data_IF_430560600383
#
_entry.id   IF_430560600383
#
_cell.length_a   1.000
_cell.length_b   1.000
_cell.length_c   1.000
_cell.angle_alpha   90.00
_cell.angle_beta   90.00
_cell.angle_gamma   90.00
#
_symmetry.space_group_name_H-M   'P 1'
#
loop_
_entity.id
_entity.type
_entity.pdbx_description
1 polymer ?
#
# COMPACT_ATOMS: atom_id res chain seq x y z
N UNK A 1 19.90 -15.48 -0.28
CA UNK A 1 19.32 -15.06 -1.56
C UNK A 1 20.39 -15.93 -2.87
N UNK A 2 19.65 -16.27 -3.77
CA UNK A 2 20.36 -16.49 -5.01
C UNK A 2 19.82 -15.66 -5.95
N UNK A 3 20.95 -14.72 -6.29
CA UNK A 3 21.25 -13.45 -7.30
C UNK A 3 20.96 -14.17 -8.93
N UNK A 4 20.08 -13.74 -9.56
CA UNK A 4 19.47 -14.06 -11.01
C UNK A 4 21.06 -13.96 -11.75
N UNK A 5 22.21 -13.32 -11.23
CA UNK A 5 23.56 -13.40 -11.96
C UNK A 5 24.20 -14.53 -12.08
N UNK A 6 23.85 -15.71 -11.55
CA UNK A 6 24.58 -16.87 -11.19
C UNK A 6 24.41 -17.87 -12.05
N UNK A 7 23.71 -17.66 -13.44
CA UNK A 7 23.33 -18.67 -14.31
C UNK A 7 24.42 -18.83 -15.03
N UNK A 8 24.95 -20.60 -15.28
CA UNK A 8 26.42 -20.53 -16.22
C UNK A 8 25.80 -20.22 -17.16
N UNK A 9 26.27 -19.51 -18.18
CA UNK A 9 26.49 -19.27 -19.48
C UNK A 9 26.77 -20.12 -19.51
N UNK A 10 25.84 -21.31 -20.50
CA UNK A 10 27.04 -22.48 -21.15
C UNK A 10 27.57 -21.54 -22.49
N UNK A 11 28.57 -21.72 -21.90
CA UNK A 11 29.81 -21.60 -22.83
C UNK A 11 29.66 -22.87 -23.66
N UNK A 12 28.88 -23.01 -24.41
CA UNK A 12 29.42 -23.89 -25.58
C UNK A 12 30.13 -23.71 -26.17
N UNK A 13 31.46 -24.28 -25.58
CA UNK A 13 32.65 -24.33 -26.42
C UNK A 13 31.95 -25.54 -27.80
N UNK A 14 32.44 -24.59 -28.39
CA UNK A 14 32.08 -25.08 -29.71
C UNK A 14 33.29 -26.08 -29.88
N UNK A 15 33.98 -26.67 -29.26
CA UNK A 15 34.38 -27.24 -30.09
C UNK A 15 35.13 -27.75 -31.26
N UNK A 16 35.36 -26.71 -31.66
CA UNK A 16 35.24 -26.60 -33.33
C UNK A 16 36.21 -28.59 -34.00
N UNK A 17 35.53 -28.59 -34.00
CA UNK A 17 35.99 -30.38 -34.98
C UNK A 17 36.77 -29.11 -35.78
N UNK A 18 37.84 -29.39 -36.31
CA UNK A 18 38.85 -28.78 -37.73
C UNK A 18 38.77 -29.99 -38.27
N UNK A 19 37.20 -30.16 -38.81
CA UNK A 19 37.29 -31.08 -40.13
C UNK A 19 37.47 -30.10 -41.17
N UNK A 20 39.22 -30.36 -40.81
CA UNK A 20 39.97 -30.50 -42.27
C UNK A 20 39.52 -31.82 -43.18
N UNK A 21 38.27 -31.58 -43.74
CA UNK A 21 37.79 -32.34 -44.94
C UNK A 21 38.82 -32.56 -45.40
N UNK A 22 39.51 -34.02 -45.88
CA UNK A 22 40.50 -34.64 -46.57
C UNK A 22 39.13 -34.54 -47.58
N UNK A 23 39.61 -33.05 -48.39
CA UNK A 23 39.63 -33.43 -49.56
C UNK A 23 40.62 -34.05 -50.57
N UNK A 24 40.46 -35.27 -50.74
CA UNK A 24 40.54 -35.80 -51.60
C UNK A 24 41.59 -35.74 -52.17
N UNK A 25 43.00 -36.12 -51.73
CA UNK A 25 44.09 -35.64 -52.67
C UNK A 25 43.57 -36.73 -53.99
N UNK A 26 42.66 -36.21 -54.56
CA UNK A 26 42.45 -36.79 -55.81
C UNK A 26 43.76 -36.84 -56.96
N UNK A 27 44.75 -37.32 -56.17
CA UNK A 27 45.76 -37.98 -57.62
C UNK A 27 44.90 -38.82 -58.44
N UNK A 28 43.30 -38.22 -59.64
CA UNK A 28 42.99 -38.32 -60.91
C UNK A 28 44.02 -39.30 -61.62
N UNK A 29 44.98 -40.30 -61.37
CA UNK A 29 45.48 -41.13 -62.49
C UNK A 29 44.60 -41.52 -63.06
N UNK A 30 43.76 -40.78 -63.93
CA UNK A 30 43.23 -41.50 -65.06
C UNK A 30 43.94 -42.92 -65.61
N UNK A 31 43.24 -44.21 -65.03
CA UNK A 31 44.05 -45.19 -65.46
C UNK A 31 43.90 -45.48 -67.02
N UNK A 32 45.18 -44.72 -67.70
CA UNK A 32 45.94 -45.38 -69.24
C UNK A 32 45.63 -46.64 -69.99
N UNK A 33 44.84 -47.25 -68.89
CA UNK A 33 44.83 -48.52 -69.21
C UNK A 33 43.50 -48.98 -69.64
N UNK A 34 42.39 -47.97 -69.07
CA UNK A 34 40.97 -48.48 -69.38
C UNK A 34 40.78 -47.32 -70.98
N UNK A 35 41.70 -46.43 -70.61
CA UNK A 35 41.13 -45.42 -72.37
C UNK A 35 42.26 -45.63 -73.50
N UNK A 36 42.95 -46.63 -73.63
CA UNK A 36 43.89 -47.32 -74.75
C UNK A 36 43.48 -48.07 -75.45
N UNK A 37 42.01 -48.79 -75.01
CA UNK A 37 41.17 -49.51 -76.53
C UNK A 37 40.00 -48.61 -77.10
N UNK A 38 39.74 -47.50 -76.29
CA UNK A 38 38.80 -46.74 -77.45
C UNK A 38 39.36 -45.55 -78.29
N UNK A 39 40.72 -45.66 -78.01
CA UNK A 39 41.51 -44.59 -78.75
C UNK A 39 42.21 -45.07 -79.80
N UNK A 40 42.12 -46.30 -80.44
CA UNK A 40 43.32 -47.28 -81.13
C UNK A 40 43.67 -46.64 -82.29
N UNK A 41 42.83 -45.48 -82.77
CA UNK A 41 42.60 -44.60 -83.99
C UNK A 41 43.25 -43.74 -84.09
N UNK A 42 43.95 -42.80 -83.01
CA UNK A 42 44.38 -41.74 -82.68
C UNK A 42 45.73 -41.72 -81.86
N UNK A 43 46.63 -41.07 -82.97
CA UNK A 43 47.94 -41.36 -82.08
C UNK A 43 48.27 -39.87 -81.49
N UNK A 44 47.93 -40.31 -80.16
CA UNK A 44 47.91 -39.74 -79.25
C UNK A 44 49.67 -40.28 -78.57
N UNK A 45 50.69 -39.57 -78.54
CA UNK A 45 52.49 -39.06 -78.00
C UNK A 45 51.58 -39.53 -76.81
N UNK A 46 52.60 -40.01 -76.09
CA UNK A 46 52.73 -39.80 -74.52
C UNK A 46 53.07 -38.83 -73.72
N UNK A 47 53.95 -37.43 -74.69
CA UNK A 47 54.13 -36.27 -74.36
C UNK A 47 53.28 -35.87 -74.70
N UNK A 48 52.24 -36.07 -75.30
CA UNK A 48 51.27 -35.26 -75.35
C UNK A 48 50.19 -35.29 -74.82
N UNK A 49 50.25 -36.75 -73.79
CA UNK A 49 48.96 -36.94 -72.84
C UNK A 49 49.91 -35.93 -71.84
N UNK A 50 51.24 -36.04 -71.25
CA UNK A 50 51.52 -35.56 -70.20
C UNK A 50 51.76 -33.75 -69.91
N UNK A 51 52.01 -33.18 -71.13
CA UNK A 51 51.94 -31.92 -71.46
C UNK A 51 49.88 -31.48 -71.14
N UNK A 52 49.51 -32.32 -71.55
CA UNK A 52 48.00 -32.20 -71.53
C UNK A 52 47.52 -32.17 -69.50
N UNK A 53 47.75 -33.41 -69.10
CA UNK A 53 48.13 -33.58 -67.45
C UNK A 53 48.72 -32.15 -66.78
N UNK A 54 49.70 -31.63 -67.22
CA UNK A 54 50.54 -30.55 -66.26
C UNK A 54 49.52 -29.31 -66.80
N UNK A 55 49.22 -29.31 -67.50
CA UNK A 55 48.13 -28.05 -68.00
C UNK A 55 47.13 -27.86 -67.30
N UNK A 56 46.00 -29.48 -67.27
CA UNK A 56 45.08 -29.29 -66.47
C UNK A 56 45.41 -29.57 -64.57
N UNK A 57 46.48 -30.18 -64.43
CA UNK A 57 46.95 -29.51 -62.96
C UNK A 57 47.50 -28.42 -62.49
N UNK A 58 47.71 -27.85 -63.22
CA UNK A 58 48.12 -26.30 -63.06
C UNK A 58 46.68 -25.25 -62.79
N UNK A 59 45.47 -25.43 -64.03
CA UNK A 59 44.80 -24.71 -64.45
C UNK A 59 43.38 -25.35 -62.90
N UNK A 60 43.39 -26.42 -62.54
CA UNK A 60 42.56 -27.08 -60.92
C UNK A 60 43.57 -26.04 -59.63
N UNK A 61 44.91 -26.36 -60.14
CA UNK A 61 45.70 -25.61 -58.93
C UNK A 61 45.03 -24.18 -58.88
N UNK A 62 45.69 -23.45 -59.88
CA UNK A 62 44.60 -21.80 -59.89
C UNK A 62 43.08 -21.92 -59.48
N UNK A 63 42.45 -23.23 -60.00
CA UNK A 63 40.72 -22.70 -59.57
C UNK A 63 40.78 -22.93 -58.00
N UNK A 64 41.60 -23.56 -57.19
CA UNK A 64 41.56 -24.25 -55.67
C UNK A 64 42.27 -22.73 -55.04
N UNK A 65 43.15 -22.26 -55.67
CA UNK A 65 43.74 -21.02 -54.96
C UNK A 65 42.50 -19.93 -54.89
N UNK A 66 42.26 -19.23 -55.81
CA UNK A 66 40.94 -18.51 -56.34
C UNK A 66 39.67 -19.06 -55.46
N UNK A 67 39.12 -20.26 -55.34
CA UNK A 67 38.50 -21.16 -54.87
C UNK A 67 38.19 -20.72 -53.21
N UNK A 68 39.58 -20.99 -52.77
CA UNK A 68 40.37 -21.09 -51.21
C UNK A 68 40.18 -19.36 -50.75
N UNK A 69 40.86 -18.45 -51.76
CA UNK A 69 41.03 -16.86 -51.29
C UNK A 69 39.28 -16.54 -51.11
N UNK A 70 38.86 -16.80 -52.17
CA UNK A 70 37.21 -16.45 -52.07
C UNK A 70 36.35 -16.89 -50.75
N UNK A 71 36.34 -17.94 -50.58
CA UNK A 71 35.77 -18.67 -49.13
C UNK A 71 36.31 -17.97 -48.26
N UNK A 72 37.99 -17.93 -47.97
CA UNK A 72 38.48 -17.18 -46.83
C UNK A 72 37.70 -15.55 -46.42
N UNK A 73 37.65 -14.74 -47.90
CA UNK A 73 37.17 -13.46 -47.41
C UNK A 73 35.72 -13.57 -47.45
N UNK A 74 34.79 -14.00 -47.92
CA UNK A 74 33.42 -14.66 -47.68
C UNK A 74 33.30 -15.03 -45.95
N UNK A 75 33.79 -15.90 -46.17
CA UNK A 75 34.14 -16.26 -44.17
C UNK A 75 33.95 -14.92 -43.37
N UNK A 76 35.04 -14.24 -43.72
CA UNK A 76 35.89 -13.08 -43.10
C UNK A 76 34.18 -12.49 -42.77
N UNK A 77 34.26 -11.51 -44.20
CA UNK A 77 33.20 -10.95 -44.35
C UNK A 77 31.67 -11.10 -43.84
N UNK A 78 31.68 -12.03 -43.84
CA UNK A 78 30.18 -13.00 -43.17
C UNK A 78 30.08 -12.59 -41.46
N UNK A 79 31.15 -13.29 -40.61
CA UNK A 79 32.44 -13.15 -39.30
C UNK A 79 31.86 -11.35 -39.15
N UNK A 80 32.28 -10.63 -39.56
CA UNK A 80 32.29 -9.21 -39.41
C UNK A 80 31.10 -8.71 -38.89
N UNK A 81 30.12 -9.43 -40.40
CA UNK A 81 28.86 -8.71 -40.01
C UNK A 81 28.05 -9.12 -39.11
N UNK A 82 28.49 -10.62 -38.47
CA UNK A 82 27.89 -11.15 -37.73
C UNK A 82 28.07 -10.22 -36.42
N UNK A 83 29.26 -9.92 -36.25
CA UNK A 83 29.82 -9.14 -34.82
C UNK A 83 29.30 -8.27 -34.62
N UNK A 84 28.81 -6.73 -35.77
CA UNK A 84 28.28 -5.70 -36.16
C UNK A 84 27.13 -5.80 -35.57
N UNK A 85 26.28 -6.82 -36.17
CA UNK A 85 24.33 -7.32 -35.91
C UNK A 85 24.37 -7.81 -34.41
N UNK A 86 25.40 -8.10 -33.75
CA UNK A 86 25.56 -8.70 -32.20
C UNK A 86 25.84 -7.63 -31.21
N UNK A 87 26.83 -6.73 -32.03
CA UNK A 87 27.29 -5.56 -31.08
C UNK A 87 26.04 -4.63 -31.22
N UNK A 88 25.41 -4.50 -32.04
CA UNK A 88 23.83 -3.68 -32.39
C UNK A 88 23.04 -4.05 -31.45
N UNK A 89 22.48 -5.49 -31.53
CA UNK A 89 21.58 -5.62 -30.59
C UNK A 89 21.91 -5.89 -28.98
N UNK A 90 23.02 -5.66 -28.96
CA UNK A 90 24.05 -5.44 -27.38
C UNK A 90 23.29 -3.82 -26.82
N UNK A 91 23.72 -3.14 -27.56
CA UNK A 91 23.76 -1.59 -27.33
C UNK A 91 21.96 -1.29 -27.17
N UNK A 92 21.62 -1.73 -28.30
CA UNK A 92 19.61 -1.29 -28.73
C UNK A 92 19.29 -1.90 -26.97
N UNK A 93 19.56 -3.33 -26.87
CA UNK A 93 19.50 -4.12 -25.24
C UNK A 93 20.01 -2.85 -23.81
N UNK A 94 21.39 -2.45 -23.71
CA UNK A 94 21.60 -1.31 -22.66
C UNK A 94 21.18 -0.54 -22.81
N UNK A 95 20.74 0.45 -23.86
CA UNK A 95 19.95 1.48 -24.10
C UNK A 95 18.75 1.20 -23.38
N UNK A 96 18.06 0.49 -24.16
CA UNK A 96 16.39 -0.28 -23.49
C UNK A 96 16.74 -0.49 -21.50
N UNK A 97 17.47 -0.90 -20.86
CA UNK A 97 17.76 -1.47 -19.64
C UNK A 97 18.29 -0.02 -19.51
N UNK A 98 19.00 0.48 -19.86
CA UNK A 98 19.07 2.21 -18.71
C UNK A 98 18.23 2.84 -18.59
N UNK A 99 17.25 3.23 -19.60
CA UNK A 99 15.99 4.23 -19.59
C UNK A 99 14.66 3.36 -18.65
N UNK A 100 14.94 2.36 -18.50
CA UNK A 100 14.22 1.07 -17.53
C UNK A 100 14.98 1.82 -16.45
N UNK A 101 15.81 1.66 -16.09
CA UNK A 101 16.73 1.96 -14.84
C UNK A 101 15.94 3.31 -14.33
N UNK A 102 16.41 4.14 -15.12
CA UNK A 102 16.22 5.71 -14.62
C UNK A 102 14.73 5.85 -14.09
N UNK A 103 13.48 5.20 -15.17
CA UNK A 103 12.34 4.74 -15.01
C UNK A 103 11.87 4.74 -13.67
N UNK A 104 12.52 3.36 -13.28
CA UNK A 104 12.41 2.66 -11.91
C UNK A 104 13.06 3.76 -10.55
N UNK A 105 13.84 3.97 -10.86
CA UNK A 105 14.88 5.25 -9.43
C UNK A 105 13.85 6.77 -9.69
N UNK A 106 13.33 7.47 -10.72
CA UNK A 106 12.27 8.38 -10.99
C UNK A 106 11.20 8.04 -10.03
N UNK A 107 10.38 6.63 -10.43
CA UNK A 107 9.14 6.13 -9.33
C UNK A 107 9.20 5.97 -8.30
N UNK A 108 10.96 5.51 -7.68
CA UNK A 108 11.02 5.22 -6.35
C UNK A 108 11.26 6.09 -5.45
N UNK A 109 11.99 7.30 -6.04
CA UNK A 109 12.04 8.53 -5.64
C UNK A 109 11.03 9.33 -4.97
N UNK A 110 9.76 9.32 -6.47
CA UNK A 110 8.82 9.76 -5.97
C UNK A 110 7.95 9.33 -4.91
N UNK A 111 7.88 7.73 -5.00
CA UNK A 111 7.18 7.09 -3.57
C UNK A 111 7.83 7.41 -2.52
N UNK A 112 8.61 7.80 -2.52
CA UNK A 112 9.24 7.68 -1.19
C UNK A 112 8.98 9.26 -0.76
N UNK A 113 8.76 10.32 -1.68
CA UNK A 113 8.53 11.67 -0.67
C UNK A 113 6.82 11.27 -0.85
N UNK A 114 6.39 10.66 -1.41
CA UNK A 114 4.85 10.73 -0.78
C UNK A 114 4.55 9.58 0.38
N UNK A 115 5.83 8.75 0.58
CA UNK A 115 5.67 7.75 1.43
C UNK A 115 5.76 8.98 2.55
N UNK A 116 6.58 9.92 3.00
CA UNK A 116 7.29 10.68 3.67
C UNK A 116 5.99 11.70 4.49
N UNK A 117 5.36 12.42 3.15
CA UNK A 117 4.20 13.17 3.09
C UNK A 117 3.19 12.60 4.00
N UNK A 118 2.84 11.16 3.52
CA UNK A 118 1.82 9.95 4.19
C UNK A 118 2.08 10.38 5.62
N UNK A 119 3.20 10.10 5.93
CA UNK A 119 4.08 9.93 7.56
C UNK A 119 3.55 11.33 7.92
N UNK A 120 3.93 12.62 7.55
CA UNK A 120 3.83 13.77 8.41
C UNK A 120 2.66 14.20 8.56
N UNK A 121 1.51 13.91 7.45
CA UNK A 121 0.03 13.91 7.61
C UNK A 121 -0.57 13.24 8.21
N UNK A 122 0.08 11.69 8.82
CA UNK A 122 -0.37 10.85 10.16
C UNK A 122 -0.28 11.34 11.49
N UNK A 123 0.87 11.95 11.62
CA UNK A 123 0.90 12.66 12.81
C UNK A 123 0.59 13.80 12.54
N UNK A 124 -0.06 14.74 11.93
CA UNK A 124 -0.97 15.94 12.11
C UNK A 124 -2.57 15.69 12.44
N UNK A 125 -2.40 14.66 11.79
CA UNK A 125 -4.13 13.86 12.56
C UNK A 125 -3.95 13.24 13.85
N UNK A 126 -3.03 12.57 14.11
CA UNK A 126 -2.70 12.46 15.90
C UNK A 126 -2.99 13.33 16.76
N UNK A 127 -1.49 14.30 16.28
CA UNK A 127 -1.89 15.80 16.98
C UNK A 127 -3.52 16.48 17.21
N UNK A 128 -3.86 16.76 16.38
CA UNK A 128 -5.28 16.95 16.15
C UNK A 128 -6.12 16.47 16.94
N UNK A 129 -6.23 14.90 17.03
CA UNK A 129 -7.19 14.10 17.73
C UNK A 129 -7.13 14.04 19.08
N UNK A 130 -5.54 14.65 19.39
CA UNK A 130 -5.62 14.71 20.38
C UNK A 130 -6.05 16.30 21.64
N UNK A 131 -5.75 17.42 20.33
CA UNK A 131 -7.07 18.09 21.12
C UNK A 131 -7.93 17.97 20.97
N UNK A 132 -8.45 17.95 19.95
CA UNK A 132 -10.29 17.27 20.04
C UNK A 132 -10.36 16.26 21.33
N UNK A 133 -9.59 15.41 21.38
CA UNK A 133 -10.03 14.67 22.82
C UNK A 133 -9.58 15.13 24.00
N UNK A 134 -9.04 15.87 24.04
CA UNK A 134 -8.80 16.61 25.44
C UNK A 134 -9.77 17.72 25.73
N UNK A 135 -10.42 18.66 24.45
CA UNK A 135 -11.31 18.88 24.57
C UNK A 135 -13.11 18.93 25.08
N UNK A 136 -12.76 17.64 23.95
CA UNK A 136 -14.15 16.58 24.24
C UNK A 136 -14.02 16.36 25.84
N UNK A 137 -13.08 15.83 26.03
CA UNK A 137 -13.02 15.33 27.91
C UNK A 137 -13.38 16.34 28.95
N UNK A 138 -12.64 17.57 28.45
CA UNK A 138 -12.48 18.62 29.38
C UNK A 138 -14.39 19.17 29.34
N UNK A 139 -15.22 19.04 28.06
CA UNK A 139 -16.75 19.39 28.03
C UNK A 139 -17.58 18.18 29.24
N UNK A 140 -17.10 17.07 28.29
CA UNK A 140 -18.12 16.01 29.64
C UNK A 140 -17.66 16.00 30.65
N UNK A 141 -16.62 16.48 31.32
CA UNK A 141 -16.13 16.59 33.13
C UNK A 141 -17.12 17.48 33.04
N UNK A 142 -16.86 18.73 32.97
CA UNK A 142 -18.05 19.96 33.25
C UNK A 142 -19.47 19.34 32.96
N UNK A 143 -19.81 18.85 31.87
CA UNK A 143 -21.59 19.10 32.01
C UNK A 143 -21.91 17.62 32.90
N UNK A 144 -21.21 16.61 33.45
CA UNK A 144 -21.55 15.66 34.63
C UNK A 144 -21.24 16.56 35.64
N UNK A 145 -20.38 17.62 35.74
CA UNK A 145 -20.46 18.19 36.93
C UNK A 145 -21.58 19.49 37.22
N UNK A 146 -22.52 20.11 36.17
CA UNK A 146 -23.69 20.59 35.99
C UNK A 146 -24.56 19.97 36.13
N UNK A 147 -24.95 18.78 35.80
CA UNK A 147 -25.61 17.96 35.95
C UNK A 147 -25.94 17.42 37.75
N UNK A 148 -24.55 17.19 38.19
CA UNK A 148 -24.48 16.78 39.45
C UNK A 148 -25.28 18.09 40.45
N UNK A 149 -24.55 18.90 40.12
CA UNK A 149 -25.18 20.53 40.36
C UNK A 149 -26.96 21.05 40.68
N UNK A 150 -27.05 20.26 39.17
CA UNK A 150 -28.33 20.74 39.14
C UNK A 150 -29.62 19.34 39.52
N UNK A 151 -29.08 18.39 39.84
CA UNK A 151 -29.48 17.13 40.71
C UNK A 151 -29.26 17.88 42.63
N UNK A 152 -28.20 18.25 42.55
CA UNK A 152 -28.08 18.51 44.47
C UNK A 152 -28.80 19.54 44.48
N UNK A 153 -29.17 20.58 43.66
CA UNK A 153 -29.93 21.56 43.52
C UNK A 153 -31.61 21.38 43.68
N UNK A 154 -32.12 20.56 42.80
CA UNK A 154 -33.21 19.88 42.83
C UNK A 154 -33.52 19.18 43.86
N UNK A 155 -32.58 17.78 44.46
CA UNK A 155 -33.00 17.57 45.55
C UNK A 155 -33.36 18.65 46.89
N UNK A 156 -32.55 19.13 47.20
CA UNK A 156 -32.38 20.63 48.34
C UNK A 156 -33.87 21.12 48.04
N UNK A 157 -34.16 21.86 46.95
CA UNK A 157 -35.12 22.17 46.83
C UNK A 157 -36.64 21.69 47.17
N UNK A 158 -36.77 20.48 46.67
CA UNK A 158 -37.66 19.54 47.01
C UNK A 158 -37.95 19.05 48.42
N UNK A 159 -36.70 18.60 49.40
CA UNK A 159 -36.79 18.16 50.49
C UNK A 159 -36.87 19.64 51.72
N UNK A 160 -36.10 20.92 51.45
CA UNK A 160 -36.20 21.90 52.36
C UNK A 160 -38.00 22.19 52.68
N UNK A 161 -38.29 22.56 51.01
CA UNK A 161 -39.89 22.99 51.20
C UNK A 161 -40.86 21.86 51.90
N UNK A 162 -40.90 20.77 51.70
CA UNK A 162 -41.59 19.84 53.02
C UNK A 162 -41.47 20.27 54.84
N UNK A 163 -40.15 20.25 55.12
CA UNK A 163 -39.36 20.29 56.36
C UNK A 163 -40.06 21.91 56.42
N UNK A 164 -40.16 22.86 55.85
CA UNK A 164 -40.58 24.44 55.93
C UNK A 164 -42.41 24.50 55.75
N UNK A 165 -42.65 23.53 54.99
CA UNK A 165 -44.37 23.29 55.24
C UNK A 165 -44.75 22.68 56.26
N UNK A 166 -44.36 21.64 57.03
CA UNK A 166 -44.50 21.07 57.93
C UNK A 166 -44.56 22.04 58.98
N UNK A 167 -43.62 22.91 59.53
CA UNK A 167 -43.18 23.43 60.37
C UNK A 167 -44.02 25.19 60.62
N UNK A 168 -44.84 25.35 59.04
CA UNK A 168 -45.59 26.24 58.86
C UNK A 168 -46.77 25.64 59.56
N UNK A 169 -47.17 24.78 58.61
CA UNK A 169 -48.51 24.12 58.63
C UNK A 169 -48.60 24.07 60.74
N UNK A 170 -47.84 23.35 61.13
CA UNK A 170 -47.56 23.63 62.96
C UNK A 170 -47.79 24.25 63.83
N UNK A 171 -47.46 25.51 63.42
CA UNK A 171 -46.90 26.81 64.13
C UNK A 171 -48.76 27.48 63.25
N UNK A 172 -49.16 27.89 62.62
CA UNK A 172 -50.72 28.26 62.36
C UNK A 172 -51.71 27.15 63.06
N UNK A 173 -51.45 26.37 63.09
CA UNK A 173 -52.46 25.31 63.72
C UNK A 173 -52.28 25.30 65.04
N UNK A 174 -51.02 25.88 65.79
CA UNK A 174 -51.24 26.18 67.42
C UNK A 174 -51.78 27.62 67.32
N UNK A 175 -51.38 28.56 66.77
CA UNK A 175 -52.02 29.65 66.47
C UNK A 175 -53.04 29.35 66.77
N UNK A 176 -53.64 28.87 65.72
CA UNK A 176 -55.53 28.66 65.54
C UNK A 176 -56.21 27.99 66.99
N UNK A 177 -55.45 27.01 67.44
CA UNK A 177 -55.89 26.40 69.03
C UNK A 177 -55.83 27.19 70.12
N UNK A 178 -54.80 28.39 69.61
CA UNK A 178 -54.84 29.40 71.06
C UNK A 178 -56.35 30.33 70.69
N UNK A 179 -56.37 30.90 69.57
CA UNK A 179 -57.50 31.83 69.74
C UNK A 179 -58.52 31.33 69.83
N UNK A 180 -59.27 29.91 69.45
CA UNK A 180 -60.01 29.64 69.25
C UNK A 180 -60.26 28.74 70.88
N UNK A 181 -59.41 28.86 72.03
CA UNK A 181 -59.60 28.89 73.18
C UNK A 181 -59.95 30.22 73.73
N UNK A 182 -59.08 30.91 73.50
CA UNK A 182 -59.38 32.08 73.59
C UNK A 182 -60.90 32.61 73.35
N UNK A 183 -61.20 32.80 72.82
CA UNK A 183 -62.87 32.39 72.35
C UNK A 183 -63.54 31.96 72.72
N UNK A 184 -63.33 30.66 73.35
CA UNK A 184 -64.45 29.80 73.79
C UNK A 184 -63.98 30.58 75.55
N UNK A 185 -62.98 30.73 76.34
CA UNK A 185 -62.78 31.32 77.22
C UNK A 185 -63.84 32.48 77.39
N UNK A 186 -63.48 33.65 76.63
CA UNK A 186 -64.99 34.48 76.50
C UNK A 186 -66.08 34.33 76.59
N UNK A 187 -66.56 33.87 75.50
CA UNK A 187 -67.90 32.92 75.54
C UNK A 187 -68.50 32.68 76.62
N UNK A 188 -67.55 31.54 77.20
CA UNK A 188 -68.19 30.65 78.70
C UNK A 188 -68.02 31.91 79.81
N UNK A 189 -67.57 32.85 80.05
CA UNK A 189 -67.37 34.12 80.86
C UNK A 189 -68.64 34.67 80.28
N UNK A 190 -68.68 35.26 79.24
CA UNK A 190 -69.58 36.41 79.00
C UNK A 190 -71.13 35.81 79.35
N UNK A 191 -71.10 34.37 79.10
CA UNK A 191 -72.39 33.51 79.35
C UNK A 191 -72.68 33.27 80.93
N UNK A 192 -71.88 33.26 81.42
CA UNK A 192 -71.91 33.15 83.13
C UNK A 192 -72.47 34.68 83.66
N UNK A 193 -71.65 35.34 83.09
CA UNK A 193 -71.79 37.00 83.72
C UNK A 193 -73.53 37.42 83.03
N UNK A 194 -74.16 37.14 81.67
CA UNK A 194 -75.70 37.12 81.79
C UNK A 194 -76.65 36.48 82.49
N UNK A 195 -75.76 35.45 82.98
CA UNK A 195 -76.44 34.22 83.93
C UNK A 195 -76.96 34.94 84.78
N UNK A 196 -75.66 35.19 85.81
CA UNK A 196 -75.71 36.16 87.07
C UNK A 196 -76.69 37.62 86.84
N UNK A 197 -76.17 38.09 85.95
CA UNK A 197 -77.68 39.16 85.56
C UNK A 197 -79.01 38.63 85.64
N UNK A 198 -79.42 37.74 85.01
CA UNK A 198 -80.42 37.14 85.27
C UNK A 198 -80.91 36.91 86.58
N UNK A 199 -79.95 36.14 87.27
CA UNK A 199 -80.46 35.82 88.83
C UNK A 199 -80.71 36.79 89.62
N UNK A 200 -80.09 37.94 89.20
CA UNK A 200 -79.71 39.66 90.37
C UNK A 200 -81.52 39.89 89.89
N UNK A 201 -81.73 39.63 88.45
CA UNK A 201 -82.95 40.44 88.01
C UNK A 201 -84.37 40.12 88.12
N UNK A 202 -83.87 38.53 88.57
CA UNK A 202 -85.23 37.35 89.09
C UNK A 202 -85.28 38.01 90.42
N UNK A 203 -84.06 38.18 91.58
CA UNK A 203 -84.07 37.58 92.49
C UNK A 203 -84.53 39.61 93.27
N UNK A 204 -83.72 40.43 92.17
CA UNK A 204 -84.64 42.45 92.46
C UNK A 204 -86.32 41.95 92.27
N UNK A 205 -87.27 41.19 91.52
CA UNK A 205 -88.31 41.19 90.98
C UNK A 205 -88.98 40.36 92.22
N UNK A 206 -88.18 39.51 93.11
CA UNK A 206 -88.80 39.10 94.26
C UNK A 206 -88.83 39.44 95.29
N UNK A 207 -88.11 40.81 95.42
CA UNK A 207 -88.01 41.39 96.64
C UNK A 207 -88.46 42.95 96.65
N UNK A 208 -89.24 43.38 95.51
CA UNK A 208 -89.79 44.35 94.73
C UNK A 208 -91.60 44.20 95.07
#
# INVERSE_FOLDING_TARGET
EKTWFDMPCDATHVSVSESVSSLSTNDFSIPWETWRNEFAGIEMTYETYERLNSEFKRRNNIRHKMLSYFTTQSWKTAQQHLRTINHQSQDSRIKKLDKFQFIIIEELENFEKDSQSLKDLEKEFVDFWEKIFQKFSAYQKSEQQRLHLLKTSLAKSVFCNTDNEETVFTSEMCLMKEDMKVLQDRLLKDMLEEELLNVRRELMSVFM
#
